data_IF_779639711721
#
_entry.id   IF_779639711721
#
_cell.length_a   1.000
_cell.length_b   1.000
_cell.length_c   1.000
_cell.angle_alpha   90.00
_cell.angle_beta   90.00
_cell.angle_gamma   90.00
#
_symmetry.space_group_name_H-M   'P 1'
#
loop_
_entity.id
_entity.type
_entity.pdbx_description
1 polymer ?
#
# COMPACT_ATOMS: atom_id res chain seq x y z
N UNK A 1 6.13 26.28 24.42
CA UNK A 1 6.50 26.56 23.62
C UNK A 1 7.84 25.18 22.91
N UNK A 2 8.69 25.20 23.83
CA UNK A 2 9.67 24.23 22.97
C UNK A 2 9.21 22.89 22.71
N UNK A 3 8.32 22.24 23.84
CA UNK A 3 8.22 20.89 23.21
C UNK A 3 7.14 20.82 22.17
N UNK A 4 6.62 21.73 21.49
CA UNK A 4 6.08 21.18 20.27
C UNK A 4 7.20 21.35 18.90
N UNK A 5 8.70 22.37 19.25
CA UNK A 5 9.29 22.27 18.28
C UNK A 5 9.40 20.91 17.66
N UNK A 6 10.18 20.54 19.37
CA UNK A 6 10.73 19.68 19.53
C UNK A 6 10.16 18.22 18.82
N UNK A 7 8.62 17.99 19.30
CA UNK A 7 8.05 16.92 17.98
C UNK A 7 7.47 16.89 16.81
N UNK A 8 7.68 18.53 16.14
CA UNK A 8 7.71 18.93 14.53
C UNK A 8 9.38 18.35 14.34
N UNK A 9 10.21 18.84 14.64
CA UNK A 9 11.59 18.19 14.47
C UNK A 9 11.48 16.84 14.48
N UNK A 10 11.19 16.15 15.29
CA UNK A 10 11.23 14.93 15.70
C UNK A 10 10.21 14.17 14.12
N UNK A 11 9.17 14.63 14.42
CA UNK A 11 8.58 14.37 13.03
C UNK A 11 9.02 14.01 11.64
N UNK A 12 9.77 15.45 11.29
CA UNK A 12 10.18 15.32 10.00
C UNK A 12 12.05 14.08 10.13
N UNK A 13 12.34 14.78 10.88
CA UNK A 13 13.33 12.92 11.36
C UNK A 13 13.24 11.78 10.89
N UNK A 14 12.18 11.44 12.03
CA UNK A 14 11.45 10.08 11.78
C UNK A 14 11.20 9.91 10.35
N UNK A 15 10.13 10.97 9.31
CA UNK A 15 9.51 10.67 8.53
C UNK A 15 11.21 10.33 7.22
N UNK A 16 12.00 11.48 7.17
CA UNK A 16 12.90 11.08 6.90
C UNK A 16 14.05 9.89 6.23
N UNK A 17 14.02 9.58 8.17
CA UNK A 17 14.74 8.38 8.13
C UNK A 17 13.50 7.04 7.44
N UNK A 18 12.41 7.38 7.69
CA UNK A 18 11.43 5.86 6.92
C UNK A 18 11.87 5.95 5.37
N UNK A 19 11.77 7.28 4.69
CA UNK A 19 11.52 7.85 2.98
C UNK A 19 13.37 7.17 2.92
N UNK A 20 14.36 7.61 3.70
CA UNK A 20 15.53 6.64 3.38
C UNK A 20 15.75 5.10 3.52
N UNK A 21 14.66 4.17 4.25
CA UNK A 21 14.81 2.78 4.28
C UNK A 21 14.07 2.39 2.88
N UNK A 22 13.21 3.47 2.56
CA UNK A 22 12.15 3.33 1.30
C UNK A 22 12.81 2.92 0.67
N UNK A 23 13.92 4.30 0.29
CA UNK A 23 14.48 4.36 -0.72
C UNK A 23 15.87 2.97 -0.87
N UNK A 24 16.19 2.93 0.13
CA UNK A 24 17.51 1.93 0.18
C UNK A 24 16.39 0.02 -0.53
N UNK A 25 15.38 0.05 0.21
CA UNK A 25 14.69 -1.12 -0.23
C UNK A 25 14.05 -1.15 -1.68
N UNK A 26 13.98 -0.56 -2.10
CA UNK A 26 13.60 -0.19 -3.62
C UNK A 26 14.96 -0.14 -4.49
N UNK A 27 16.01 0.55 -3.80
CA UNK A 27 16.98 0.28 -5.06
C UNK A 27 17.86 -0.99 -4.70
N UNK A 28 17.81 -1.73 -3.67
CA UNK A 28 19.05 -2.45 -3.18
C UNK A 28 18.26 -4.09 -3.17
N UNK A 29 17.11 -4.11 -3.15
CA UNK A 29 16.03 -5.34 -2.48
C UNK A 29 14.96 -5.84 -2.91
N UNK A 30 14.79 -4.64 -3.84
CA UNK A 30 13.39 -4.92 -4.65
C UNK A 30 13.72 -5.21 -6.48
N UNK A 31 13.33 -5.98 -7.26
CA UNK A 31 13.17 -6.00 -8.51
C UNK A 31 11.82 -5.99 -9.29
N UNK A 32 11.34 -5.60 -10.63
CA UNK A 32 10.31 -5.29 -10.88
C UNK A 32 9.35 -6.64 -11.36
N UNK A 33 8.37 -7.12 -10.31
CA UNK A 33 7.01 -8.05 -10.92
C UNK A 33 6.85 -7.87 -11.95
N UNK A 34 5.88 -9.36 -12.44
CA UNK A 34 5.37 -9.21 -13.69
C UNK A 34 4.56 -8.39 -13.79
N UNK A 35 3.03 -7.74 -12.57
CA UNK A 35 2.62 -6.93 -12.50
C UNK A 35 2.97 -5.75 -12.82
N UNK A 36 3.73 -4.91 -12.51
CA UNK A 36 4.94 -3.81 -12.31
C UNK A 36 5.03 -3.95 -14.32
N UNK A 37 5.73 -4.96 -14.74
CA UNK A 37 5.95 -5.18 -15.90
C UNK A 37 4.92 -4.57 -17.24
N UNK A 38 3.90 -5.48 -16.70
CA UNK A 38 2.72 -5.03 -17.81
C UNK A 38 2.17 -4.05 -17.78
N UNK A 39 2.11 -3.27 -16.13
CA UNK A 39 1.67 -1.83 -16.16
C UNK A 39 2.57 -1.21 -17.15
N UNK A 40 4.14 -1.41 -16.90
CA UNK A 40 5.09 -0.49 -17.37
C UNK A 40 5.08 -0.33 -19.37
N UNK A 41 4.92 -1.80 -19.54
CA UNK A 41 5.00 -2.17 -21.15
C UNK A 41 3.68 -1.65 -21.99
N UNK A 42 2.99 -2.85 -21.22
CA UNK A 42 1.26 -2.83 -22.07
C UNK A 42 0.17 -2.28 -21.81
N UNK A 43 -0.27 -1.81 -19.81
CA UNK A 43 -0.91 -1.18 -19.99
C UNK A 43 -0.84 -0.02 -20.15
N UNK A 44 -2.28 1.17 -20.51
CA UNK A 44 -2.23 2.27 -20.63
C UNK A 44 -3.31 2.62 -19.15
N UNK A 45 -2.65 2.73 -18.25
CA UNK A 45 -3.10 3.53 -16.73
C UNK A 45 -2.04 4.80 -16.40
N UNK A 46 -3.31 5.53 -15.38
CA UNK A 46 -2.39 5.90 -14.30
C UNK A 46 -0.99 5.69 -14.07
N UNK A 47 -0.80 4.78 -13.20
CA UNK A 47 0.73 4.06 -13.27
C UNK A 47 1.63 3.80 -14.31
N UNK A 48 0.81 3.65 -15.48
CA UNK A 48 1.95 3.56 -16.57
C UNK A 48 2.65 5.04 -16.99
N UNK A 49 1.98 6.08 -16.63
CA UNK A 49 2.54 7.42 -17.01
C UNK A 49 2.68 7.98 -15.80
N UNK A 50 3.14 7.60 -14.32
CA UNK A 50 3.76 8.09 -13.43
C UNK A 50 4.61 7.33 -13.87
N UNK A 51 5.17 5.92 -13.75
CA UNK A 51 6.60 5.30 -13.62
C UNK A 51 7.02 5.81 -14.91
N UNK A 52 6.77 5.77 -16.50
CA UNK A 52 7.18 6.43 -17.66
C UNK A 52 7.52 7.89 -17.51
N UNK A 53 7.21 8.92 -16.79
CA UNK A 53 7.58 9.95 -16.65
C UNK A 53 8.89 9.83 -15.79
N UNK A 54 8.67 9.25 -14.64
CA UNK A 54 9.86 9.02 -13.24
C UNK A 54 11.42 8.34 -14.03
N UNK A 55 10.62 7.04 -14.54
CA UNK A 55 11.69 6.54 -15.09
C UNK A 55 12.54 7.26 -16.55
N UNK A 56 11.57 8.31 -17.27
CA UNK A 56 12.27 9.04 -18.36
C UNK A 56 13.54 9.78 -17.75
N UNK A 57 13.21 10.82 -16.72
CA UNK A 57 13.55 11.72 -15.85
C UNK A 57 15.12 11.11 -14.82
N UNK A 58 14.75 9.90 -14.31
CA UNK A 58 15.85 9.41 -13.30
C UNK A 58 16.65 8.04 -14.14
N UNK A 59 16.34 7.84 -15.47
CA UNK A 59 16.68 6.53 -15.58
C UNK A 59 15.83 5.42 -15.40
N UNK A 60 16.25 4.41 -16.87
CA UNK A 60 14.88 2.77 -16.12
C UNK A 60 15.80 2.34 -15.39
N UNK A 61 15.43 2.35 -13.72
CA UNK A 61 15.83 1.27 -12.51
C UNK A 61 14.59 1.31 -11.65
N UNK A 62 14.95 -0.02 -10.68
CA UNK A 62 13.96 -0.23 -10.20
C UNK A 62 13.30 1.28 -8.99
N UNK A 63 14.57 2.10 -8.81
CA UNK A 63 14.04 3.51 -7.78
C UNK A 63 13.34 4.09 -8.64
N UNK A 64 13.58 4.98 -9.87
CA UNK A 64 13.10 5.94 -10.60
C UNK A 64 11.20 4.92 -10.62
N UNK A 65 11.15 3.87 -10.66
CA UNK A 65 10.09 3.26 -11.06
C UNK A 65 9.01 3.32 -9.73
N UNK A 66 9.77 3.48 -8.44
CA UNK A 66 9.03 3.21 -7.47
C UNK A 66 8.78 4.62 -6.79
N UNK A 67 9.82 5.70 -7.61
CA UNK A 67 9.76 7.18 -6.77
C UNK A 67 8.47 7.86 -6.92
N UNK A 68 7.53 8.02 -7.64
CA UNK A 68 6.44 8.25 -7.43
C UNK A 68 5.49 8.40 -6.49
N UNK A 69 5.81 6.67 -5.92
CA UNK A 69 4.72 6.13 -4.47
C UNK A 69 5.33 6.33 -3.53
N UNK A 70 6.45 6.47 -3.63
CA UNK A 70 7.33 6.91 -1.95
C UNK A 70 6.74 8.74 -2.29
N UNK A 71 7.12 9.12 -2.94
CA UNK A 71 6.58 10.83 -3.00
C UNK A 71 5.44 11.12 -2.48
N UNK A 72 4.23 9.96 -2.83
CA UNK A 72 2.94 10.21 -2.82
C UNK A 72 2.67 9.62 -1.01
N UNK A 73 3.25 8.75 -0.56
CA UNK A 73 3.53 8.15 1.00
C UNK A 73 4.09 9.31 1.60
N UNK A 74 5.05 10.04 1.13
CA UNK A 74 5.44 11.58 1.78
C UNK A 74 4.10 12.63 1.94
N UNK A 75 3.91 12.48 0.50
CA UNK A 75 2.94 14.24 0.48
C UNK A 75 1.43 13.22 1.75
N UNK A 76 1.15 11.77 1.84
CA UNK A 76 -0.46 11.40 2.20
C UNK A 76 0.14 11.75 3.95
N UNK A 77 1.67 11.66 4.67
CA UNK A 77 1.92 11.42 6.02
C UNK A 77 2.03 13.22 6.16
N UNK A 78 2.51 13.87 5.59
CA UNK A 78 2.74 15.49 5.59
C UNK A 78 1.49 15.62 5.98
N UNK A 79 0.56 15.78 4.55
CA UNK A 79 -1.02 16.20 4.72
C UNK A 79 -1.99 15.83 5.79
N UNK A 80 -1.76 14.63 6.53
CA UNK A 80 -2.14 13.83 7.57
C UNK A 80 -1.97 14.30 8.40
N UNK A 81 -0.16 14.86 8.86
CA UNK A 81 -0.20 15.47 10.23
C UNK A 81 -0.76 16.93 9.92
N UNK A 82 -0.67 17.51 9.00
CA UNK A 82 -1.58 18.84 8.76
C UNK A 82 -3.26 18.43 9.47
N UNK A 83 -3.50 17.63 9.11
CA UNK A 83 -5.24 17.43 9.20
C UNK A 83 -5.39 16.82 10.87
N UNK A 84 -4.59 16.57 11.42
CA UNK A 84 -4.53 16.14 12.93
C UNK A 84 -4.08 16.96 13.94
N UNK A 85 -3.76 18.77 13.72
CA UNK A 85 -2.96 19.29 14.02
C UNK A 85 -4.45 19.64 15.69
N UNK A 86 -5.79 19.56 15.32
CA UNK A 86 -6.66 19.19 16.50
C UNK A 86 -7.13 18.52 17.08
N UNK A 87 -6.46 17.63 16.35
CA UNK A 87 -7.26 16.63 17.14
C UNK A 87 -6.80 16.09 18.32
N UNK A 88 -5.54 16.41 18.90
CA UNK A 88 -5.17 16.49 19.86
C UNK A 88 -4.46 17.64 20.80
N UNK A 89 -4.30 17.64 22.23
CA UNK A 89 -4.18 18.68 23.19
C UNK A 89 -2.36 19.27 23.55
N UNK A 90 -1.72 17.72 23.35
CA UNK A 90 -0.05 17.70 23.14
C UNK A 90 0.63 17.58 22.03
N UNK A 91 1.66 17.97 21.80
CA UNK A 91 2.37 17.89 20.58
C UNK A 91 2.47 16.50 20.10
N UNK A 92 3.01 15.63 21.53
CA UNK A 92 3.31 14.02 21.59
C UNK A 92 2.56 12.89 21.17
N UNK A 93 1.46 13.76 21.98
CA UNK A 93 0.63 13.09 21.00
C UNK A 93 -0.10 12.73 19.65
N UNK A 94 -0.13 13.66 18.97
CA UNK A 94 -0.48 14.07 17.68
C UNK A 94 1.38 13.12 16.73
N UNK A 95 2.26 13.30 17.89
CA UNK A 95 3.54 12.30 17.10
C UNK A 95 3.18 11.33 17.19
N UNK A 96 2.80 10.58 18.70
CA UNK A 96 2.43 9.23 18.45
C UNK A 96 1.19 8.65 17.59
N UNK A 97 0.58 9.56 17.24
CA UNK A 97 -0.99 9.06 16.22
C UNK A 97 -0.07 8.95 14.84
N UNK A 98 0.82 10.06 14.26
CA UNK A 98 1.29 10.16 13.25
C UNK A 98 2.02 8.74 13.05
N UNK A 99 2.82 8.82 13.70
CA UNK A 99 4.06 7.57 14.06
C UNK A 99 3.50 6.18 13.65
N UNK A 100 2.32 5.56 14.71
CA UNK A 100 1.60 4.75 13.74
C UNK A 100 1.07 4.79 12.57
N UNK A 101 0.57 6.06 12.24
CA UNK A 101 0.10 5.75 10.62
C UNK A 101 0.96 5.58 10.05
N UNK A 102 2.25 6.03 10.12
CA UNK A 102 3.41 6.09 9.17
C UNK A 102 4.18 4.40 8.81
N UNK A 103 3.68 3.86 10.22
CA UNK A 103 4.46 2.17 10.39
C UNK A 103 3.26 1.23 9.87
N UNK A 104 2.64 1.70 9.56
CA UNK A 104 0.96 0.85 9.30
C UNK A 104 1.74 -0.18 7.94
N UNK A 105 1.75 -1.52 7.96
CA UNK A 105 2.45 -1.95 7.17
C UNK A 105 2.17 -2.04 5.82
N UNK A 106 0.42 -1.83 5.20
CA UNK A 106 -0.28 -1.90 4.36
C UNK A 106 0.18 -0.66 3.40
N UNK A 107 0.55 0.87 4.46
CA UNK A 107 1.06 1.99 3.85
C UNK A 107 2.60 2.30 3.18
N UNK A 108 3.29 1.21 4.05
CA UNK A 108 4.52 1.01 4.00
C UNK A 108 4.87 0.23 2.40
N UNK A 109 4.16 -1.15 2.39
CA UNK A 109 3.71 -1.87 1.15
C UNK A 109 3.37 -1.43 -0.16
N UNK A 110 2.24 -0.17 0.11
CA UNK A 110 1.88 0.91 -0.83
C UNK A 110 2.83 2.00 -1.42
N UNK A 111 3.41 2.17 -0.82
CA UNK A 111 4.38 2.86 -0.97
C UNK A 111 6.03 2.01 -2.03
N UNK A 112 6.20 0.92 -1.74
CA UNK A 112 6.72 -0.04 -1.98
C UNK A 112 6.91 -0.26 -3.54
N UNK A 113 5.36 -0.39 -4.09
CA UNK A 113 4.95 -1.55 -4.77
C UNK A 113 4.44 -0.32 -5.97
N UNK A 114 4.23 -0.77 -7.36
CA UNK A 114 3.51 0.17 -7.99
C UNK A 114 2.07 -0.45 -8.40
N UNK A 115 1.21 0.26 -7.38
CA UNK A 115 0.02 0.31 -7.17
C UNK A 115 -0.80 1.39 -7.24
N UNK A 116 -1.87 1.65 -7.47
CA UNK A 116 -3.04 2.44 -7.00
C UNK A 116 -2.78 3.38 -5.77
N UNK A 117 -3.18 2.19 -4.37
CA UNK A 117 -3.61 2.38 -3.44
C UNK A 117 -2.68 3.41 -2.78
N UNK A 118 -1.43 3.67 -2.98
CA UNK A 118 -0.93 5.10 -2.35
C UNK A 118 -2.02 6.53 -3.11
N UNK A 119 -1.68 6.54 -4.40
CA UNK A 119 -1.85 7.24 -5.08
C UNK A 119 -3.60 7.43 -4.70
N UNK A 120 -4.51 6.92 -4.05
CA UNK A 120 -6.08 6.91 -3.58
C UNK A 120 -5.72 7.42 -2.73
N UNK A 121 -4.94 6.63 -1.66
CA UNK A 121 -4.69 7.15 0.14
C UNK A 121 -4.61 8.92 -0.24
N UNK A 122 -3.75 8.98 -0.95
CA UNK A 122 -3.16 10.64 -0.72
C UNK A 122 -4.11 11.57 -1.29
N UNK A 123 -4.77 11.23 -2.27
CA UNK A 123 -5.96 12.37 -3.26
C UNK A 123 -7.31 12.00 -2.48
N UNK A 124 -7.78 11.04 -1.20
CA UNK A 124 -8.50 11.12 -0.27
C UNK A 124 -8.20 11.70 0.89
N UNK A 125 -6.88 11.90 1.57
CA UNK A 125 -6.27 12.74 2.51
C UNK A 125 -6.22 13.94 2.00
N UNK A 126 -5.73 14.36 1.13
CA UNK A 126 -5.88 15.59 0.21
C UNK A 126 -7.23 16.20 0.10
N UNK A 127 -8.23 15.64 -0.13
CA UNK A 127 -10.01 16.11 -0.52
C UNK A 127 -10.08 16.44 0.91
N UNK A 128 -10.11 15.48 2.16
CA UNK A 128 -10.41 15.68 3.18
C UNK A 128 -9.64 17.06 3.85
N UNK A 129 -8.58 17.40 3.59
CA UNK A 129 -7.89 18.60 4.03
C UNK A 129 -8.32 19.32 3.49
N UNK A 130 -8.88 19.74 2.34
CA UNK A 130 -9.22 20.90 1.87
C UNK A 130 -10.77 21.22 2.58
N UNK A 131 -11.42 20.05 2.24
CA UNK A 131 -12.47 20.44 3.30
C UNK A 131 -12.51 20.70 5.01
N UNK A 132 -11.57 20.07 5.45
CA UNK A 132 -10.70 20.92 6.86
C UNK A 132 -10.90 22.55 6.49
N UNK A 133 -9.64 22.79 5.43
CA UNK A 133 -9.41 23.80 5.44
C UNK A 133 -10.10 25.07 4.98
N UNK A 134 -11.17 24.46 3.79
CA UNK A 134 -11.71 25.76 3.62
C UNK A 134 -12.81 25.32 3.91
N UNK A 135 -13.89 24.54 4.71
CA UNK A 135 -15.00 23.99 4.74
C UNK A 135 -15.78 24.23 4.22
N UNK A 136 -15.47 23.48 2.75
CA UNK A 136 -16.23 23.27 1.16
C UNK A 136 -15.73 22.39 0.78
N UNK A 137 -16.87 21.51 -0.21
CA UNK A 137 -15.84 19.86 -0.72
C UNK A 137 -15.34 20.89 -1.80
N UNK A 138 -14.88 19.63 -2.93
CA UNK A 138 -13.85 20.53 -3.89
C UNK A 138 -14.72 19.38 -5.46
N UNK A 139 -15.66 19.93 -5.34
CA UNK A 139 -16.57 19.35 -6.56
C UNK A 139 -15.83 18.73 -7.47
N UNK A 140 -15.38 20.08 -8.25
CA UNK A 140 -14.19 19.82 -9.66
C UNK A 140 -12.91 18.78 -9.60
N UNK A 141 -13.03 18.33 -8.21
CA UNK A 141 -11.79 17.03 -8.38
C UNK A 141 -12.48 15.75 -8.44
N UNK A 142 -13.93 15.58 -7.35
CA UNK A 142 -14.56 14.25 -7.74
C UNK A 142 -14.47 13.65 -8.91
N UNK A 143 -15.01 14.31 -10.16
CA UNK A 143 -14.96 13.80 -11.72
C UNK A 143 -13.38 13.38 -11.81
N UNK A 144 -12.58 14.12 -11.69
CA UNK A 144 -11.22 13.74 -12.33
C UNK A 144 -10.70 12.45 -11.16
N UNK A 145 -11.06 12.08 -9.85
CA UNK A 145 -10.95 11.18 -8.88
C UNK A 145 -11.44 9.68 -9.68
N UNK A 146 -12.94 9.66 -10.58
CA UNK A 146 -13.40 8.42 -10.78
C UNK A 146 -12.23 7.79 -12.80
N UNK A 147 -11.74 9.18 -12.85
CA UNK A 147 -10.75 8.62 -14.33
C UNK A 147 -9.00 8.14 -13.50
N UNK A 148 -8.86 8.17 -11.98
CA UNK A 148 -8.24 7.92 -11.63
C UNK A 148 -7.76 6.38 -11.07
N UNK A 149 -8.82 5.70 -10.42
CA UNK A 149 -8.99 4.29 -10.00
C UNK A 149 -10.11 4.34 -9.99
N UNK A 150 -10.96 2.83 -10.02
CA UNK A 150 -11.80 2.61 -9.67
C UNK A 150 -12.38 2.53 -7.87
N UNK A 151 -11.79 2.18 -6.97
CA UNK A 151 -11.77 2.65 -6.04
C UNK A 151 -12.36 3.46 -5.40
N UNK A 152 -12.38 4.87 -5.93
CA UNK A 152 -13.00 6.03 -5.95
C UNK A 152 -14.59 5.94 -5.60
N UNK A 153 -15.36 4.83 -6.45
CA UNK A 153 -16.64 4.42 -6.20
C UNK A 153 -16.86 4.36 -4.81
N UNK A 154 -16.16 3.65 -3.82
CA UNK A 154 -16.10 3.94 -2.62
C UNK A 154 -16.33 5.18 -2.21
N UNK A 155 -15.43 6.45 -2.02
CA UNK A 155 -15.25 7.40 -1.84
C UNK A 155 -16.56 8.14 -2.23
N UNK A 156 -17.13 8.02 -3.33
CA UNK A 156 -18.24 8.46 -3.97
C UNK A 156 -19.16 8.56 -3.06
N UNK A 157 -19.70 7.24 -3.21
CA UNK A 157 -20.51 6.02 -1.85
C UNK A 157 -20.47 6.81 -0.49
N UNK A 158 -19.44 6.83 0.57
CA UNK A 158 -19.17 7.56 1.52
C UNK A 158 -20.05 8.92 1.55
N UNK A 159 -19.50 9.66 0.22
CA UNK A 159 -19.71 11.15 0.16
C UNK A 159 -21.38 11.05 0.20
N UNK A 160 -21.85 10.35 -0.74
CA UNK A 160 -23.39 10.22 -0.85
C UNK A 160 -23.64 10.11 0.57
N UNK A 161 -23.53 9.31 1.79
CA UNK A 161 -24.01 8.82 2.88
C UNK A 161 -23.80 10.19 4.26
N UNK A 162 -22.71 10.93 4.12
CA UNK A 162 -22.11 11.89 4.53
C UNK A 162 -23.09 13.22 3.97
N UNK A 163 -23.37 13.46 2.91
CA UNK A 163 -24.38 14.60 2.72
C UNK A 163 -25.52 14.82 3.17
N UNK A 164 -26.34 13.35 3.71
CA UNK A 164 -27.13 13.49 4.27
C UNK A 164 -27.03 14.09 5.97
N UNK A 165 -25.85 13.94 6.47
CA UNK A 165 -25.39 14.38 7.54
C UNK A 165 -24.82 15.97 7.75
N UNK A 166 -24.27 16.26 6.46
CA UNK A 166 -24.25 17.73 6.10
C UNK A 166 -25.31 18.83 5.72
N UNK A 167 -26.29 18.35 5.01
CA UNK A 167 -27.51 18.58 4.36
C UNK A 167 -26.73 19.50 2.98
N UNK A 168 -26.26 18.91 2.56
CA UNK A 168 -25.50 20.07 1.06
C UNK A 168 -26.28 18.70 0.09
N UNK A 169 -26.88 19.29 -0.55
CA UNK A 169 -27.79 18.57 -1.87
C UNK A 169 -26.70 18.68 -2.75
N UNK A 170 -26.00 19.38 -3.11
CA UNK A 170 -25.15 19.52 -4.10
C UNK A 170 -24.05 18.46 -3.90
N UNK A 171 -24.01 18.18 -2.71
CA UNK A 171 -22.33 16.93 -2.85
C UNK A 171 -23.20 15.62 -3.10
N UNK A 172 -24.54 15.42 -2.90
CA UNK A 172 -25.40 14.92 -2.65
C UNK A 172 -25.57 14.11 -3.86
N UNK A 173 -26.24 15.31 -5.13
CA UNK A 173 -26.52 14.56 -6.34
C UNK A 173 -25.09 14.72 -7.19
N UNK A 174 -24.12 15.17 -7.09
CA UNK A 174 -23.01 15.06 -7.49
C UNK A 174 -21.99 13.75 -7.40
N UNK A 175 -22.00 13.16 -5.72
CA UNK A 175 -21.79 11.84 -5.43
C UNK A 175 -21.87 10.65 -5.66
N UNK A 176 -23.85 10.96 -6.07
CA UNK A 176 -25.02 9.83 -6.56
C UNK A 176 -24.96 9.83 -7.54
N UNK A 177 -24.43 10.60 -8.77
CA UNK A 177 -24.10 10.65 -9.99
C UNK A 177 -22.64 10.06 -10.65
N UNK A 178 -21.86 10.53 -9.77
CA UNK A 178 -20.51 9.62 -9.87
C UNK A 178 -20.79 8.16 -9.53
N UNK A 179 -20.81 7.75 -8.16
CA UNK A 179 -21.57 6.41 -7.87
C UNK A 179 -21.97 5.67 -9.03
N UNK A 180 -22.91 6.14 -9.58
CA UNK A 180 -23.64 5.31 -10.59
C UNK A 180 -22.94 5.27 -12.09
N UNK A 181 -22.06 6.53 -12.27
CA UNK A 181 -21.39 6.30 -13.76
C UNK A 181 -20.43 5.36 -13.39
N UNK A 182 -19.80 5.40 -12.12
CA UNK A 182 -18.37 4.37 -12.01
C UNK A 182 -19.07 3.03 -12.28
N UNK A 183 -19.73 2.70 -12.34
CA UNK A 183 -20.70 0.97 -12.61
C UNK A 183 -20.59 1.08 -14.10
N UNK A 184 -21.04 2.28 -15.23
CA UNK A 184 -20.66 1.86 -16.18
C UNK A 184 -18.95 2.04 -16.88
N UNK A 185 -18.73 3.28 -16.02
CA UNK A 185 -16.76 3.60 -16.55
C UNK A 185 -15.84 1.98 -16.25
N UNK A 186 -16.63 1.17 -14.89
CA UNK A 186 -15.37 0.03 -14.64
C UNK A 186 -15.95 -1.34 -14.69
N UNK A 187 -17.05 -1.27 -15.04
CA UNK A 187 -17.67 -2.57 -15.77
C UNK A 187 -17.77 -3.18 -14.51
N UNK A 188 -18.17 -3.25 -13.54
CA UNK A 188 -18.22 -3.79 -12.13
C UNK A 188 -18.95 -5.33 -12.51
N UNK A 189 -17.95 -6.14 -12.73
CA UNK A 189 -18.29 -7.82 -12.93
C UNK A 189 -18.49 -8.38 -11.30
N UNK A 190 -19.35 -9.26 -10.94
CA UNK A 190 -19.69 -9.67 -10.05
C UNK A 190 -19.19 -11.45 -10.46
N UNK A 191 -17.78 -11.84 -10.41
CA UNK A 191 -17.38 -13.11 -10.35
C UNK A 191 -17.46 -14.70 -10.08
N UNK A 192 -17.61 -15.21 -10.19
CA UNK A 192 -17.66 -16.39 -9.57
C UNK A 192 -18.66 -17.27 -8.78
N UNK A 193 -18.85 -18.28 -8.13
CA UNK A 193 -19.78 -18.80 -7.20
C UNK A 193 -19.93 -18.25 -6.00
N UNK A 194 -20.92 -18.02 -5.23
CA UNK A 194 -20.72 -17.76 -4.30
C UNK A 194 -19.82 -18.56 -3.16
N UNK A 195 -18.91 -18.16 -2.78
CA UNK A 195 -18.17 -18.55 -1.48
C UNK A 195 -17.53 -17.52 -0.38
N UNK A 196 -18.01 -18.24 0.98
CA UNK A 196 -17.41 -16.98 1.54
C UNK A 196 -16.09 -17.30 2.09
N UNK A 197 -15.67 -15.40 1.72
CA UNK A 197 -13.88 -15.10 1.93
C UNK A 197 -13.82 -14.24 2.56
N UNK A 198 -14.99 -14.05 4.19
CA UNK A 198 -14.76 -13.10 4.83
C UNK A 198 -13.28 -13.35 5.85
N UNK A 199 -13.38 -14.08 5.94
CA UNK A 199 -11.69 -14.91 6.89
C UNK A 199 -10.87 -14.38 5.79
N UNK A 200 -10.71 -14.20 4.64
CA UNK A 200 -9.37 -13.95 3.65
C UNK A 200 -9.63 -12.30 4.24
N UNK A 201 -10.57 -12.09 4.10
CA UNK A 201 -10.69 -10.33 4.13
C UNK A 201 -10.07 -10.04 5.23
N UNK A 202 -10.55 -10.10 6.86
CA UNK A 202 -10.05 -10.33 7.87
C UNK A 202 -8.48 -10.52 7.98
N UNK A 203 -8.06 -11.54 7.48
CA UNK A 203 -6.32 -11.57 7.47
C UNK A 203 -5.72 -10.63 6.77
N UNK A 204 -6.10 -10.51 5.75
CA UNK A 204 -5.51 -9.31 4.66
C UNK A 204 -5.71 -8.17 5.64
N UNK A 205 -6.95 -7.73 6.05
CA UNK A 205 -6.78 -6.55 7.34
C UNK A 205 -5.90 -6.17 8.38
N UNK A 206 -5.70 -7.45 8.87
CA UNK A 206 -4.98 -8.07 10.02
C UNK A 206 -3.52 -7.95 9.50
N UNK A 207 -3.05 -8.17 8.42
CA UNK A 207 -1.87 -7.81 7.77
C UNK A 207 -1.23 -6.18 7.50
N UNK A 208 -2.42 -6.12 6.73
CA UNK A 208 -2.76 -3.71 6.93
C UNK A 208 -2.17 -3.00 7.96
N UNK A 209 -2.70 -3.51 9.36
CA UNK A 209 -2.22 -2.81 10.25
C UNK A 209 -2.12 -3.50 11.30
N UNK A 210 -1.43 -4.39 11.67
CA UNK A 210 -1.23 -5.62 12.09
C UNK A 210 -2.26 -6.09 13.38
N UNK A 211 -2.89 -7.35 13.60
CA UNK A 211 -3.68 -8.20 14.15
C UNK A 211 -4.43 -7.18 15.36
N UNK A 212 -3.46 -6.93 16.17
CA UNK A 212 -4.18 -6.94 17.90
C UNK A 212 -4.60 -5.22 16.76
N UNK A 213 -4.35 -4.04 16.50
CA UNK A 213 -4.30 -2.78 16.54
C UNK A 213 -5.84 -3.23 15.27
N UNK A 214 -5.80 -4.06 14.03
CA UNK A 214 -6.95 -3.76 13.19
C UNK A 214 -8.30 -4.13 14.71
N UNK A 215 -8.70 -4.87 15.67
CA UNK A 215 -9.14 -5.20 16.32
C UNK A 215 -9.99 -4.04 17.21
N UNK A 216 -9.00 -3.32 17.44
CA UNK A 216 -9.13 -2.27 18.18
C UNK A 216 -9.80 -0.94 16.97
N UNK A 217 -9.35 -0.70 15.66
CA UNK A 217 -9.89 -0.39 14.96
C UNK A 217 -10.78 -0.53 14.64
N UNK A 218 -11.75 -1.98 14.58
CA UNK A 218 -13.20 -2.33 14.42
C UNK A 218 -14.29 -1.66 16.05
N UNK A 219 -13.22 -1.75 16.76
CA UNK A 219 -13.77 -1.30 18.16
C UNK A 219 -14.37 0.47 17.84
N UNK A 220 -12.86 1.09 17.60
CA UNK A 220 -12.85 2.70 17.41
C UNK A 220 -14.21 3.18 16.35
N UNK A 221 -14.09 2.12 15.34
CA UNK A 221 -15.21 2.66 14.35
C UNK A 221 -16.78 2.64 15.20
N UNK A 222 -17.03 1.40 15.97
CA UNK A 222 -18.30 1.00 16.56
C UNK A 222 -18.31 2.44 17.77
N UNK A 223 -17.58 2.42 18.47
CA UNK A 223 -17.42 3.82 19.36
C UNK A 223 -17.43 4.73 19.13
N UNK A 224 -16.88 5.54 17.96
CA UNK A 224 -17.40 6.58 17.71
C UNK A 224 -18.61 6.56 16.85
N UNK A 225 -19.23 5.33 16.33
CA UNK A 225 -20.68 5.99 16.03
C UNK A 225 -22.10 6.00 17.04
N UNK A 226 -20.95 5.40 17.89
CA UNK A 226 -21.86 5.57 19.51
C UNK A 226 -22.18 6.35 19.76
N UNK A 227 -20.83 7.32 20.37
CA UNK A 227 -20.36 8.21 20.98
C UNK A 227 -21.33 9.67 20.25
N UNK A 228 -22.21 9.26 18.72
CA UNK A 228 -21.88 10.30 18.03
C UNK A 228 -21.43 11.40 17.41
N UNK A 229 -20.21 11.17 17.37
CA UNK A 229 -19.10 12.00 17.20
C UNK A 229 -18.17 11.57 16.03
N UNK A 230 -19.44 11.30 14.47
CA UNK A 230 -19.34 10.83 13.48
C UNK A 230 -18.67 12.63 12.85
N UNK A 231 -17.32 12.12 11.56
CA UNK A 231 -16.77 12.85 11.11
C UNK A 231 -16.89 12.65 9.79
N UNK A 232 -16.37 13.85 8.55
CA UNK A 232 -15.80 12.85 7.00
C UNK A 232 -15.16 11.25 7.21
N UNK A 233 -13.96 11.69 8.19
CA UNK A 233 -13.05 10.47 7.73
C UNK A 233 -13.82 8.86 8.29
N UNK A 234 -14.58 9.22 9.40
CA UNK A 234 -15.68 8.08 9.90
C UNK A 234 -16.48 7.43 8.64
N UNK A 235 -17.09 8.44 8.27
CA UNK A 235 -18.18 7.77 7.22
C UNK A 235 -17.08 7.39 5.61
N UNK A 236 -16.04 8.06 5.74
CA UNK A 236 -15.39 7.05 4.81
C UNK A 236 -14.87 5.54 4.75
N UNK A 237 -14.38 5.64 6.03
CA UNK A 237 -13.52 4.40 6.87
C UNK A 237 -14.85 3.51 6.90
N UNK A 238 -15.81 3.99 7.47
CA UNK A 238 -16.86 2.92 7.92
C UNK A 238 -17.62 2.26 6.69
N UNK A 239 -17.70 3.28 5.58
CA UNK A 239 -18.35 2.86 4.43
C UNK A 239 -17.06 1.69 3.64
N UNK A 240 -16.30 2.20 3.50
CA UNK A 240 -15.22 1.31 2.91
C UNK A 240 -15.12 -0.21 3.68
N UNK A 241 -14.93 0.09 4.76
CA UNK A 241 -14.98 -1.30 5.78
C UNK A 241 -16.22 -2.12 5.49
N UNK A 242 -17.19 -1.48 5.67
CA UNK A 242 -18.79 -2.55 5.09
C UNK A 242 -19.01 -2.72 3.57
N UNK A 243 -18.33 -2.23 2.78
CA UNK A 243 -18.91 -2.69 1.85
C UNK A 243 -17.89 -3.54 1.37
N UNK A 244 -16.48 -3.35 2.19
CA UNK A 244 -15.59 -4.73 1.66
C UNK A 244 -16.25 -5.47 2.22
N UNK A 245 -16.50 -5.86 3.62
CA UNK A 245 -17.56 -7.34 4.47
C UNK A 245 -18.58 -7.41 3.55
N UNK A 246 -19.41 -6.82 3.24
CA UNK A 246 -20.58 -7.60 2.57
C UNK A 246 -20.14 -8.07 1.26
N UNK A 247 -19.10 -7.17 0.38
CA UNK A 247 -18.32 -7.72 -0.98
C UNK A 247 -17.99 -9.13 -0.97
N UNK A 248 -17.16 -9.12 0.50
CA UNK A 248 -16.49 -10.51 0.49
C UNK A 248 -17.47 -12.29 1.01
N UNK A 249 -18.54 -11.92 1.42
CA UNK A 249 -19.43 -12.94 1.72
C UNK A 249 -20.05 -13.66 0.13
N UNK A 250 -20.13 -12.62 -1.11
CA UNK A 250 -19.84 -13.37 -2.39
C UNK A 250 -18.56 -13.60 -3.12
N UNK A 251 -17.54 -12.51 -3.27
CA UNK A 251 -16.31 -12.55 -4.07
C UNK A 251 -15.31 -12.95 -3.37
N UNK A 252 -14.14 -12.80 -3.80
CA UNK A 252 -12.75 -12.91 -3.41
C UNK A 252 -12.54 -11.08 -3.88
N UNK A 253 -12.24 -10.11 -2.44
CA UNK A 253 -12.11 -8.63 -2.99
C UNK A 253 -10.65 -8.31 -3.13
N UNK A 254 -10.21 -7.57 -3.83
CA UNK A 254 -8.96 -6.89 -3.83
C UNK A 254 -9.31 -5.64 -3.13
N UNK A 255 -7.91 -6.15 -1.85
CA UNK A 255 -8.07 -5.41 -0.89
C UNK A 255 -7.65 -3.26 -1.27
N UNK A 256 -6.54 -3.48 -1.95
CA UNK A 256 -6.27 -2.53 -2.63
C UNK A 256 -6.83 -1.65 -3.16
N UNK A 257 -8.27 -1.90 -3.26
CA UNK A 257 -9.15 -0.43 -3.51
C UNK A 257 -10.07 -0.41 -2.07
N UNK A 258 -9.92 -1.32 -1.15
CA UNK A 258 -10.73 -0.56 -0.11
C UNK A 258 -9.41 -0.04 1.15
N UNK A 259 -8.50 -0.63 1.23
CA UNK A 259 -7.28 -0.12 2.39
C UNK A 259 -6.99 1.32 2.35
N UNK A 260 -7.08 1.99 0.89
CA UNK A 260 -6.62 3.33 1.43
C UNK A 260 -7.32 4.10 2.18
N UNK A 261 -8.53 3.98 2.15
CA UNK A 261 -9.88 4.62 2.40
C UNK A 261 -10.25 4.48 4.29
N UNK A 262 -9.69 3.12 4.19
CA UNK A 262 -9.54 2.31 5.82
C UNK A 262 -8.85 3.10 6.63
N UNK A 263 -7.27 3.57 6.06
CA UNK A 263 -6.29 3.75 7.07
C UNK A 263 -6.36 4.84 7.70
N UNK A 264 -7.09 5.65 7.08
CA UNK A 264 -7.61 7.34 7.46
C UNK A 264 -7.72 7.29 7.97
N UNK A 265 -8.32 6.08 9.16
CA UNK A 265 -9.33 6.31 10.21
C UNK A 265 -8.05 6.46 11.63
N UNK A 266 -6.93 5.87 11.59
CA UNK A 266 -5.82 5.51 12.17
C UNK A 266 -5.22 6.42 13.53
N UNK A 267 -5.10 7.93 13.08
CA UNK A 267 -5.38 9.12 13.78
C UNK A 267 -6.15 9.49 14.77
N UNK A 268 -8.05 8.74 14.04
CA UNK A 268 -9.17 9.01 15.27
C UNK A 268 -9.55 8.12 16.16
N UNK A 269 -8.75 6.89 15.25
CA UNK A 269 -8.68 5.39 16.28
C UNK A 269 -7.46 6.17 17.54
N UNK A 270 -5.89 6.70 17.24
CA UNK A 270 -5.35 6.99 18.28
C UNK A 270 -5.64 8.19 19.44
N UNK A 271 -6.73 9.08 18.69
CA UNK A 271 -7.68 10.24 19.58
C UNK A 271 -8.34 9.29 20.56
N UNK A 272 -8.76 8.12 19.92
CA UNK A 272 -10.01 7.52 20.85
C UNK A 272 -8.85 6.89 22.25
N UNK A 273 -8.14 6.22 21.92
CA UNK A 273 -7.08 5.60 22.42
C UNK A 273 -6.66 6.71 23.40
N UNK A 274 -6.15 7.31 23.35
CA UNK A 274 -4.99 8.38 24.42
C UNK A 274 -6.21 9.15 25.33
N UNK A 275 -7.77 9.38 25.01
CA UNK A 275 -8.58 9.45 25.75
C UNK A 275 -9.24 8.34 26.54
N UNK A 276 -9.39 7.44 26.41
CA UNK A 276 -9.62 6.36 26.82
C UNK A 276 -8.40 6.13 27.86
N UNK A 277 -7.08 6.11 27.58
CA UNK A 277 -5.74 6.00 28.47
C UNK A 277 -6.30 6.67 29.32
N UNK A 278 -5.92 8.43 29.45
CA UNK A 278 -5.99 9.77 30.37
C UNK A 278 -7.41 9.63 31.61
N UNK A 279 -8.40 9.02 31.05
CA UNK A 279 -9.59 8.60 32.09
C UNK A 279 -9.82 8.17 32.85
N UNK A 280 -8.49 7.17 32.77
CA UNK A 280 -8.30 6.39 33.29
C UNK A 280 -7.78 6.42 34.70
N UNK A 281 -7.54 5.91 36.00
CA UNK A 281 -7.01 5.31 36.98
C UNK A 281 -5.78 4.73 36.64
N UNK A 282 -5.06 5.39 37.36
CA UNK A 282 -3.19 4.65 37.51
C UNK A 282 -2.86 3.22 37.67
N UNK A 283 -3.83 2.48 38.14
CA UNK A 283 -3.81 1.37 38.84
C UNK A 283 -4.72 0.59 37.31
N UNK A 284 -5.44 1.02 36.76
CA UNK A 284 -6.35 0.15 35.60
C UNK A 284 -5.15 0.09 34.42
N UNK A 285 -4.31 1.40 34.15
CA UNK A 285 -3.28 1.45 33.02
C UNK A 285 -2.55 0.30 32.91
N UNK A 286 -2.34 -0.60 33.91
CA UNK A 286 -0.94 -1.52 33.55
C UNK A 286 -1.82 -2.49 32.66
N UNK A 287 -2.73 -2.58 32.41
CA UNK A 287 -3.41 -3.54 31.27
C UNK A 287 -3.30 -3.23 29.67
N UNK A 288 -3.36 -1.72 29.97
CA UNK A 288 -3.07 -0.88 28.48
C UNK A 288 -1.72 -0.60 27.75
N UNK A 289 -1.13 -0.51 29.01
CA UNK A 289 0.41 -0.51 29.00
C UNK A 289 1.24 -1.96 27.76
N UNK A 290 0.35 -3.09 28.73
CA UNK A 290 0.85 -4.03 28.09
C UNK A 290 0.34 -4.43 26.74
N UNK A 291 -1.13 -4.08 26.17
CA UNK A 291 -1.66 -3.90 24.91
C UNK A 291 -1.14 -3.26 24.33
N UNK A 292 -0.32 -1.65 24.23
CA UNK A 292 0.08 -0.83 23.96
C UNK A 292 1.87 -1.77 23.31
N UNK A 293 2.45 -2.10 24.28
CA UNK A 293 3.95 -3.10 24.05
C UNK A 293 3.66 -3.98 23.04
N UNK A 294 2.78 -5.16 23.42
CA UNK A 294 2.09 -5.84 22.55
C UNK A 294 1.98 -5.60 20.81
N UNK A 295 0.64 -4.16 20.87
CA UNK A 295 0.97 -3.39 19.53
C UNK A 295 1.84 -3.44 18.96
N UNK A 296 2.74 -2.27 19.69
CA UNK A 296 4.06 -2.11 19.09
C UNK A 296 4.98 -3.05 18.78
N UNK A 297 4.81 -4.34 19.45
CA UNK A 297 6.07 -5.25 19.07
C UNK A 297 5.10 -6.19 17.81
N UNK A 298 4.49 -5.98 17.77
CA UNK A 298 3.71 -7.01 16.26
C UNK A 298 3.66 -5.78 14.82
N UNK A 299 3.89 -4.04 15.65
CA UNK A 299 4.01 -3.39 14.07
C UNK A 299 5.48 -3.06 13.83
N UNK A 300 6.52 -3.42 14.91
CA UNK A 300 8.06 -3.49 14.95
C UNK A 300 7.88 -5.16 14.22
N UNK A 301 7.54 -6.63 14.36
CA UNK A 301 7.83 -7.57 14.24
C UNK A 301 7.44 -7.44 11.98
N UNK A 302 5.71 -6.56 11.56
CA UNK A 302 5.89 -6.27 10.53
C UNK A 302 6.58 -5.32 9.80
N UNK A 303 7.05 -4.50 10.49
CA UNK A 303 7.90 -3.52 9.77
C UNK A 303 9.48 -4.45 8.79
N UNK A 304 10.11 -5.16 10.34
CA UNK A 304 10.89 -5.73 10.07
C UNK A 304 10.85 -6.79 8.83
N UNK A 305 9.92 -7.84 8.73
CA UNK A 305 9.41 -8.66 8.07
C UNK A 305 9.19 -7.65 6.38
N UNK A 306 8.94 -6.55 7.00
CA UNK A 306 8.99 -5.59 5.15
C UNK A 306 10.16 -5.60 4.62
N UNK A 307 10.93 -4.66 5.51
CA UNK A 307 12.48 -4.39 5.23
C UNK A 307 13.59 -5.10 5.43
N UNK A 308 13.51 -6.41 6.26
CA UNK A 308 14.33 -7.21 6.34
C UNK A 308 13.63 -9.08 5.82
N UNK A 309 13.03 -8.88 5.01
CA UNK A 309 12.15 -10.28 4.24
C UNK A 309 13.65 -11.16 3.63
N UNK A 310 14.53 -11.12 2.93
CA UNK A 310 15.68 -12.10 2.40
C UNK A 310 16.00 -13.16 3.63
N UNK A 311 15.95 -12.92 4.83
CA UNK A 311 16.69 -14.01 5.27
C UNK A 311 15.57 -15.17 5.75
N UNK A 312 14.14 -14.71 5.53
CA UNK A 312 12.79 -15.51 5.34
C UNK A 312 13.41 -16.64 4.72
N UNK A 313 14.00 -16.44 3.06
CA UNK A 313 14.20 -17.86 2.65
C UNK A 313 15.00 -18.98 3.37
N UNK A 314 16.04 -18.89 4.33
CA UNK A 314 16.04 -19.47 5.03
C UNK A 314 15.70 -20.71 5.59
N UNK A 315 14.77 -20.31 5.89
CA UNK A 315 13.34 -21.22 6.92
C UNK A 315 12.12 -21.74 5.99
N UNK A 316 12.00 -21.58 4.52
CA UNK A 316 11.21 -22.03 3.62
C UNK A 316 12.00 -23.10 2.89
N UNK A 317 11.14 -23.88 2.92
CA UNK A 317 11.74 -25.00 1.92
C UNK A 317 11.94 -25.19 0.50
N UNK A 318 10.90 -24.25 0.01
CA UNK A 318 10.41 -23.79 -1.28
C UNK A 318 10.81 -22.09 -1.09
N UNK A 319 11.69 -21.94 -2.35
CA UNK A 319 11.87 -20.46 -2.43
C UNK A 319 10.05 -19.60 -3.06
N UNK A 320 10.11 -20.46 -3.68
CA UNK A 320 8.34 -19.60 -4.50
C UNK A 320 7.25 -19.74 -3.25
N UNK A 321 7.18 -20.27 -1.94
CA UNK A 321 6.23 -19.67 -0.82
C UNK A 321 6.82 -18.70 -0.30
N UNK A 322 8.23 -17.94 -0.87
CA UNK A 322 8.03 -16.73 -0.01
C UNK A 322 7.20 -15.16 -0.89
N UNK A 323 6.38 -14.51 -0.07
CA UNK A 323 5.31 -13.86 -0.05
C UNK A 323 5.73 -12.57 -0.70
N UNK A 324 7.07 -12.38 -1.00
CA UNK A 324 8.05 -11.30 -1.87
C UNK A 324 8.36 -12.07 -3.06
N UNK A 325 8.69 -13.15 -3.06
CA UNK A 325 8.98 -13.97 -4.76
C UNK A 325 8.81 -12.92 -5.70
N UNK A 326 7.77 -12.79 -6.09
CA UNK A 326 7.75 -11.81 -7.63
C UNK A 326 8.64 -10.84 -7.53
N UNK A 327 8.69 -10.28 -6.46
CA UNK A 327 9.55 -9.31 -6.21
C UNK A 327 11.29 -9.31 -5.93
N UNK A 328 11.49 -10.05 -6.14
CA UNK A 328 13.27 -10.63 -6.47
C UNK A 328 13.92 -10.94 -7.60
N UNK A 329 15.04 -11.32 -7.35
CA UNK A 329 15.80 -12.30 -8.37
C UNK A 329 15.79 -11.75 -9.50
N UNK A 330 14.88 -11.21 -10.58
CA UNK A 330 14.99 -10.54 -11.86
C UNK A 330 15.82 -9.97 -12.18
N UNK A 331 16.39 -8.76 -11.08
CA UNK A 331 17.73 -7.69 -11.76
C UNK A 331 18.88 -8.54 -11.25
N UNK A 332 18.64 -9.49 -10.14
CA UNK A 332 20.26 -10.47 -10.20
C UNK A 332 20.11 -11.40 -11.30
N UNK A 333 19.43 -11.76 -11.83
CA UNK A 333 19.52 -12.61 -13.28
C UNK A 333 19.75 -11.92 -14.51
N UNK A 334 19.02 -10.54 -14.66
CA UNK A 334 20.09 -9.49 -15.58
C UNK A 334 21.02 -9.21 -15.02
N UNK A 335 21.19 -9.06 -14.49
CA UNK A 335 22.84 -8.64 -13.97
C UNK A 335 24.24 -9.46 -14.34
N UNK A 336 24.13 -11.03 -14.20
CA UNK A 336 24.34 -12.20 -14.48
C UNK A 336 24.68 -12.43 -15.83
N UNK A 337 23.24 -12.38 -16.27
CA UNK A 337 23.42 -12.62 -17.85
C UNK A 337 24.07 -11.39 -18.61
N UNK A 338 23.71 -10.39 -18.23
CA UNK A 338 24.78 -8.90 -19.10
C UNK A 338 26.33 -9.15 -18.35
N UNK A 339 26.67 -9.47 -17.57
CA UNK A 339 27.96 -10.13 -17.26
C UNK A 339 28.67 -11.18 -18.00
N UNK A 340 28.24 -11.57 -18.75
CA UNK A 340 28.02 -12.93 -19.66
C UNK A 340 27.86 -12.42 -21.18
N UNK A 341 27.84 -11.12 -21.42
CA UNK A 341 27.21 -10.63 -22.30
C UNK A 341 26.23 -11.37 -23.47
N UNK A 342 25.27 -11.67 -22.13
CA UNK A 342 24.02 -12.25 -22.69
C UNK A 342 22.67 -11.98 -22.52
N UNK A 343 22.66 -10.19 -23.62
CA UNK A 343 21.64 -9.44 -23.96
C UNK A 343 20.53 -9.67 -24.18
N UNK A 344 20.62 -11.18 -25.31
CA UNK A 344 19.41 -11.38 -26.08
C UNK A 344 18.92 -13.04 -25.51
N UNK A 345 18.00 -13.01 -25.16
CA UNK A 345 17.01 -14.22 -24.86
C UNK A 345 16.08 -14.55 -25.30
N UNK A 346 15.43 -16.49 -25.36
CA UNK A 346 14.16 -16.63 -25.36
C UNK A 346 13.56 -17.57 -24.55
N UNK A 347 12.67 -17.61 -24.02
CA UNK A 347 12.15 -18.48 -22.86
C UNK A 347 10.65 -18.60 -22.97
N UNK A 348 10.73 -19.82 -22.52
CA UNK A 348 9.09 -20.37 -22.14
C UNK A 348 8.00 -19.76 -21.21
N UNK A 349 8.85 -19.09 -20.56
CA UNK A 349 8.79 -17.94 -19.65
C UNK A 349 8.38 -16.27 -19.85
N UNK A 350 7.31 -16.54 -20.06
CA UNK A 350 7.17 -15.06 -21.01
C UNK A 350 6.90 -13.88 -19.78
N UNK A 351 6.44 -14.54 -18.53
CA UNK A 351 6.41 -13.45 -17.07
C UNK A 351 7.93 -13.17 -16.83
N UNK A 352 8.85 -13.52 -17.26
CA UNK A 352 10.43 -13.54 -17.01
C UNK A 352 11.06 -12.62 -17.59
N UNK A 353 10.37 -13.19 -19.20
CA UNK A 353 11.02 -12.20 -20.22
C UNK A 353 10.46 -10.65 -20.48
N UNK A 354 9.33 -10.50 -19.94
CA UNK A 354 8.90 -9.66 -19.62
C UNK A 354 9.30 -8.13 -18.42
N UNK A 355 9.55 -9.40 -17.55
CA UNK A 355 10.37 -8.87 -15.89
C UNK A 355 12.19 -8.39 -16.77
N UNK A 356 13.10 -9.15 -17.44
CA UNK A 356 13.74 -8.87 -18.03
C UNK A 356 14.21 -7.84 -19.08
N UNK A 357 12.99 -7.29 -19.87
CA UNK A 357 12.95 -6.85 -20.90
C UNK A 357 13.42 -5.18 -19.87
N UNK A 358 12.33 -5.04 -19.14
CA UNK A 358 12.92 -3.67 -17.99
C UNK A 358 14.12 -3.31 -17.52
N UNK A 359 15.19 -4.46 -17.41
CA UNK A 359 16.50 -4.32 -17.57
C UNK A 359 17.32 -4.21 -19.04
N UNK A 360 16.47 -4.45 -19.76
CA UNK A 360 16.96 -4.33 -21.38
C UNK A 360 18.11 -5.59 -21.51
N UNK A 361 17.38 -6.69 -20.90
CA UNK A 361 17.61 -8.00 -21.92
C UNK A 361 16.72 -8.07 -22.93
N UNK A 362 16.92 -8.42 -24.14
CA UNK A 362 15.56 -8.38 -25.61
C UNK A 362 15.29 -9.55 -25.55
N UNK A 363 14.20 -9.79 -26.47
CA UNK A 363 13.19 -11.04 -26.72
C UNK A 363 13.96 -11.43 -28.06
N UNK A 364 15.45 -12.01 -28.25
CA UNK A 364 15.88 -12.31 -29.56
C UNK A 364 16.64 -13.62 -29.43
N UNK A 365 16.45 -14.88 -30.35
CA UNK A 365 17.12 -16.27 -30.27
C UNK A 365 18.15 -16.35 -30.36
N UNK A 366 19.43 -16.21 -29.45
CA UNK A 366 20.76 -16.00 -29.34
C UNK A 366 20.85 -17.03 -28.16
N UNK A 367 20.53 -16.67 -26.71
CA UNK A 367 20.32 -17.76 -26.13
C UNK A 367 18.83 -18.16 -25.42
N UNK A 368 18.76 -19.52 -25.06
CA UNK A 368 17.47 -20.02 -24.58
C UNK A 368 17.76 -20.57 -22.76
N UNK A 369 17.16 -19.75 -22.52
CA UNK A 369 16.76 -19.89 -21.12
C UNK A 369 15.04 -20.39 -20.33
N UNK A 370 15.48 -21.19 -19.09
CA UNK A 370 14.43 -21.66 -18.62
C UNK A 370 14.91 -21.67 -17.11
N UNK A 371 13.96 -21.50 -16.46
CA UNK A 371 14.27 -22.04 -14.89
C UNK A 371 14.62 -23.62 -14.57
N UNK A 372 13.55 -24.59 -15.54
CA UNK A 372 13.77 -25.80 -15.31
C UNK A 372 14.50 -26.45 -16.24
N UNK A 373 15.34 -27.02 -15.78
CA UNK A 373 16.32 -28.49 -16.68
C UNK A 373 15.89 -28.95 -17.37
N UNK A 374 16.43 -28.92 -18.79
CA UNK A 374 16.49 -29.17 -19.67
C UNK A 374 17.72 -29.80 -20.70
N UNK A 375 17.74 -31.34 -21.56
CA UNK A 375 18.13 -32.03 -21.62
C UNK A 375 19.47 -31.09 -22.91
N UNK A 376 20.89 -30.82 -22.42
CA UNK A 376 21.50 -30.24 -23.14
C UNK A 376 21.97 -28.52 -22.80
N UNK A 377 21.54 -28.39 -21.66
CA UNK A 377 22.13 -27.02 -21.25
C UNK A 377 23.79 -26.72 -21.38
N UNK A 378 24.19 -25.28 -21.85
CA UNK A 378 25.52 -25.30 -21.57
C UNK A 378 26.07 -24.64 -20.57
N UNK A 379 25.20 -23.62 -19.59
CA UNK A 379 25.63 -23.49 -18.62
C UNK A 379 24.18 -22.68 -17.91
N UNK A 380 24.88 -23.11 -16.11
CA UNK A 380 23.46 -22.88 -15.19
C UNK A 380 24.28 -22.17 -14.05
N UNK A 381 22.72 -20.64 -14.32
CA UNK A 381 23.35 -19.44 -13.43
C UNK A 381 22.38 -20.09 -12.42
N UNK A 382 22.96 -19.50 -11.20
CA UNK A 382 22.45 -19.92 -9.47
C UNK A 382 22.19 -18.43 -9.63
N UNK A 383 21.36 -18.08 -8.57
CA UNK A 383 20.91 -16.59 -7.78
C UNK A 383 20.83 -17.53 -6.54
N UNK A 384 21.53 -16.97 -5.19
CA UNK A 384 21.93 -17.38 -4.13
C UNK A 384 21.47 -16.19 -3.17
N UNK A 385 20.57 -16.63 -1.44
CA UNK A 385 20.38 -15.52 -1.23
C UNK A 385 21.34 -16.51 0.18
N UNK A 386 21.78 -16.06 0.95
CA UNK A 386 22.59 -16.83 2.02
C UNK A 386 22.88 -18.37 1.95
N UNK A 387 23.90 -18.54 1.23
CA UNK A 387 24.21 -19.78 0.22
C UNK A 387 23.62 -20.61 0.47
N UNK A 388 21.74 -20.27 0.24
CA UNK A 388 20.95 -20.97 -0.21
C UNK A 388 20.23 -20.82 -1.97
N UNK A 389 20.19 -21.91 -2.70
CA UNK A 389 19.84 -21.74 -4.04
C UNK A 389 18.42 -20.78 -3.87
N UNK A 390 17.97 -19.66 -4.92
CA UNK A 390 16.64 -19.45 -4.80
C UNK A 390 15.96 -19.58 -6.13
N UNK A 391 16.74 -19.22 -7.60
CA UNK A 391 16.42 -19.88 -8.82
C UNK A 391 17.66 -20.17 -9.15
N UNK A 392 17.23 -21.31 -9.61
CA UNK A 392 18.44 -21.77 -11.11
C UNK A 392 17.83 -20.86 -12.54
N UNK A 393 18.75 -20.61 -13.63
CA UNK A 393 18.58 -20.50 -14.22
C UNK A 393 19.44 -21.37 -15.50
N UNK A 394 19.12 -22.30 -16.72
CA UNK A 394 19.69 -23.12 -17.45
C UNK A 394 19.65 -22.29 -18.65
N UNK A 395 20.67 -21.62 -19.29
CA UNK A 395 21.20 -21.39 -21.02
C UNK A 395 21.80 -22.55 -21.63
N UNK A 396 21.03 -22.26 -23.07
CA UNK A 396 21.89 -22.93 -23.97
C UNK A 396 21.70 -21.53 -25.28
N UNK A 397 23.17 -21.59 -25.90
CA UNK A 397 23.51 -21.26 -27.17
C UNK A 397 22.80 -21.90 -27.99
N UNK A 398 21.82 -20.96 -28.68
CA UNK A 398 21.07 -21.38 -30.36
C UNK A 398 22.37 -21.29 -31.21
#
# INVERSE_FOLDING_TARGET
>A
MYSKVFYNTLFYFVLASILYMLFLQTNEVLSISYKEALNYFENISLLTILTRISTTLFGQNDLALRLPFVVFYCLSVIFMYKIIDDYFKTAKDRFISIFIFMLLPGLLSAALLVNSAIVVTFLTIFYIYYYKVYKKHLYYALPFFLLVDNSFTILFLALFFYSFKDKDKKLLYISLALFVISFFVYEFRVDGRPQGFLLDTFGIYAAIFSPILFLYFLYAIYRTAVIKNIDLIWYISATALLLSIVASFRQKIYIEDFAPFVVIFVPTMMKIFLHSYRVRLKEFRKNYNIFVYIVLFFLFLNILLTFVNKPIYLLLDRANKHFVYEYHFAKEIAEELKKREMTNVVSPDKHLLLRLRFYKIEEYPDYFISQEAFYNYDEKITIKYYNKDIVNIYVKKL
#
